data_IF_216974300364
#
_entry.id   IF_216974300364
#
_cell.length_a   1.000
_cell.length_b   1.000
_cell.length_c   1.000
_cell.angle_alpha   90.00
_cell.angle_beta   90.00
_cell.angle_gamma   90.00
#
_symmetry.space_group_name_H-M   'P 1'
#
loop_
_entity.id
_entity.type
_entity.pdbx_description
1 polymer ?
#
# COMPACT_ATOMS: atom_id res chain seq x y z
N UNK A 1 3.56 -10.27 27.66
CA UNK A 1 4.35 -10.52 26.31
C UNK A 1 6.06 -10.32 27.21
N UNK A 2 6.95 -10.95 26.83
CA UNK A 2 8.07 -10.63 27.11
C UNK A 2 8.65 -9.26 26.14
N UNK A 3 9.36 -7.63 26.94
CA UNK A 3 9.56 -6.73 25.93
C UNK A 3 10.74 -7.18 24.88
N UNK A 4 10.94 -6.87 24.31
CA UNK A 4 11.48 -6.72 23.14
C UNK A 4 12.83 -6.30 23.76
N UNK A 5 12.78 -5.04 24.25
CA UNK A 5 13.96 -3.82 25.36
C UNK A 5 14.66 -5.61 26.13
N UNK A 6 13.93 -6.49 26.43
CA UNK A 6 14.69 -7.02 27.49
C UNK A 6 15.65 -8.51 26.43
N UNK A 7 15.76 -8.09 25.07
CA UNK A 7 16.29 -9.28 24.26
C UNK A 7 17.35 -8.60 23.76
N UNK A 8 16.71 -7.05 22.96
CA UNK A 8 17.90 -6.28 22.36
C UNK A 8 17.12 -4.84 22.36
N UNK A 9 18.19 -4.28 22.83
CA UNK A 9 17.17 -2.64 22.99
C UNK A 9 17.25 -1.72 21.75
N UNK A 10 18.35 -2.10 20.33
CA UNK A 10 18.29 -2.07 18.94
C UNK A 10 16.88 -2.55 18.97
N UNK A 11 16.25 -3.97 18.52
CA UNK A 11 15.39 -4.07 18.03
C UNK A 11 14.57 -3.59 18.74
N UNK A 12 14.04 -2.97 20.12
CA UNK A 12 12.89 -2.50 20.33
C UNK A 12 13.04 -1.26 19.67
N UNK A 13 13.96 -0.46 19.84
CA UNK A 13 14.17 0.92 19.35
C UNK A 13 13.64 0.93 17.43
N UNK A 14 14.13 -0.37 16.77
CA UNK A 14 13.53 -0.07 15.56
C UNK A 14 12.18 -0.73 15.72
N UNK A 15 11.49 -1.26 16.28
CA UNK A 15 9.82 -1.73 16.90
C UNK A 15 9.49 -0.64 16.92
N UNK A 16 9.54 0.46 17.89
CA UNK A 16 9.13 1.64 17.90
C UNK A 16 9.19 2.74 17.01
N UNK A 17 10.13 2.83 16.16
CA UNK A 17 9.86 3.68 14.89
C UNK A 17 9.28 2.93 14.08
N UNK A 18 9.41 1.88 13.32
CA UNK A 18 8.53 1.22 12.94
C UNK A 18 6.71 1.39 13.28
N UNK A 19 6.73 1.37 14.75
CA UNK A 19 5.04 1.46 15.35
C UNK A 19 4.69 2.93 15.04
N UNK A 20 5.64 4.24 15.40
CA UNK A 20 5.69 5.08 14.48
C UNK A 20 5.57 5.79 13.71
N UNK A 21 6.03 4.89 12.63
CA UNK A 21 5.66 5.20 11.83
C UNK A 21 4.62 4.51 10.94
N UNK A 22 4.17 3.64 11.29
CA UNK A 22 2.67 2.74 11.15
C UNK A 22 1.75 3.92 11.46
N UNK A 23 1.30 5.10 12.80
CA UNK A 23 0.56 5.41 13.33
C UNK A 23 0.81 6.65 12.34
N UNK A 24 1.84 7.02 11.79
CA UNK A 24 1.73 8.32 10.82
C UNK A 24 0.57 7.68 10.00
N UNK A 25 1.34 6.95 9.25
CA UNK A 25 0.94 6.04 7.99
C UNK A 25 -0.88 5.95 8.23
N UNK A 26 -1.25 5.43 9.15
CA UNK A 26 -2.31 5.23 9.77
C UNK A 26 -3.50 7.10 9.87
N UNK A 27 -2.84 7.67 10.68
CA UNK A 27 -3.28 9.45 10.69
C UNK A 27 -3.70 10.14 9.01
N UNK A 28 -2.13 9.82 8.25
CA UNK A 28 -2.05 10.31 6.71
C UNK A 28 -2.84 10.05 5.75
N UNK A 29 -3.10 8.61 5.59
CA UNK A 29 -4.35 7.86 5.18
C UNK A 29 -5.76 7.99 5.28
N UNK A 30 -5.50 8.37 6.99
CA UNK A 30 -6.89 9.06 7.49
C UNK A 30 -7.45 10.32 6.89
N UNK A 31 -6.55 11.10 7.19
CA UNK A 31 -6.52 12.60 6.59
C UNK A 31 -6.35 12.58 5.06
N UNK A 32 -6.28 11.84 4.33
CA UNK A 32 -6.49 11.75 2.59
C UNK A 32 -7.69 11.13 2.33
N UNK A 33 -8.27 10.66 3.09
CA UNK A 33 -9.90 10.27 2.75
C UNK A 33 -10.39 11.66 2.53
N UNK A 34 -9.86 12.04 3.93
CA UNK A 34 -10.91 13.50 4.05
C UNK A 34 -10.66 14.67 3.27
N UNK A 35 -9.39 14.43 2.16
CA UNK A 35 -9.34 15.75 1.79
C UNK A 35 -9.72 15.05 0.06
N UNK A 36 -10.49 16.10 -0.18
CA UNK A 36 -11.28 16.39 -1.23
C UNK A 36 -10.41 16.56 -2.90
N UNK A 37 -9.31 17.68 -2.49
CA UNK A 37 -8.48 18.27 -3.51
C UNK A 37 -7.55 17.26 -3.80
N UNK A 38 -7.16 16.93 -4.92
CA UNK A 38 -6.69 15.91 -5.85
C UNK A 38 -5.53 16.71 -5.74
N UNK A 39 -4.85 17.59 -6.09
CA UNK A 39 -3.74 17.73 -5.66
C UNK A 39 -2.96 17.73 -4.24
N UNK A 40 -3.74 18.45 -3.57
CA UNK A 40 -3.51 17.80 -2.03
C UNK A 40 -3.12 16.12 -1.62
N UNK A 41 -4.34 15.52 -2.11
CA UNK A 41 -4.03 13.77 -1.84
C UNK A 41 -2.89 13.68 -2.53
N UNK A 42 -2.59 13.91 -3.88
CA UNK A 42 -1.11 13.54 -4.48
C UNK A 42 0.07 13.71 -3.48
N UNK A 43 0.23 15.01 -3.13
CA UNK A 43 1.07 15.57 -2.25
C UNK A 43 1.20 14.65 -0.58
N UNK A 44 -0.01 14.34 -0.43
CA UNK A 44 -0.13 13.33 0.88
C UNK A 44 0.12 12.01 0.86
N UNK A 45 -0.02 11.27 -0.75
CA UNK A 45 0.01 9.64 -0.81
C UNK A 45 1.89 10.02 -1.33
N UNK A 46 2.35 10.96 -1.69
CA UNK A 46 3.68 10.81 -1.82
C UNK A 46 4.60 10.52 -0.21
N UNK A 47 4.41 11.87 0.25
CA UNK A 47 4.92 11.60 1.84
C UNK A 47 4.28 10.35 2.79
N UNK A 48 3.28 9.85 2.33
CA UNK A 48 2.56 8.60 2.68
C UNK A 48 3.89 7.24 2.14
N UNK A 49 3.88 7.44 0.99
CA UNK A 49 4.69 6.74 0.34
C UNK A 49 6.00 6.31 0.83
N UNK A 50 7.04 7.44 1.04
CA UNK A 50 8.31 7.98 1.46
C UNK A 50 8.56 7.04 2.92
N UNK A 51 7.37 7.21 3.78
CA UNK A 51 7.28 6.74 5.01
C UNK A 51 6.93 5.08 5.01
N UNK A 52 6.29 4.77 3.98
CA UNK A 52 6.31 2.97 3.71
C UNK A 52 7.58 2.67 3.43
N UNK A 53 8.68 3.56 2.45
CA UNK A 53 9.91 2.95 2.31
C UNK A 53 10.46 2.87 3.31
N UNK A 54 10.28 3.68 4.17
CA UNK A 54 11.00 3.92 5.04
C UNK A 54 10.98 2.92 6.56
N UNK A 55 9.44 2.31 6.53
CA UNK A 55 9.03 1.17 7.30
C UNK A 55 9.41 -0.04 6.84
N UNK A 56 9.45 -0.45 5.09
CA UNK A 56 9.93 -1.74 4.81
C UNK A 56 11.76 -1.65 4.91
N UNK A 57 12.26 -0.41 4.98
CA UNK A 57 13.91 -0.27 5.68
C UNK A 57 14.34 -0.53 7.31
N UNK A 58 13.21 0.00 8.04
CA UNK A 58 13.63 -0.27 9.12
C UNK A 58 13.31 -1.74 9.65
N UNK A 59 12.11 -2.62 8.86
CA UNK A 59 11.61 -4.01 8.81
C UNK A 59 12.91 -4.97 8.52
N UNK A 60 13.60 -4.37 7.58
CA UNK A 60 14.76 -5.01 7.04
C UNK A 60 15.79 -4.93 8.08
N UNK A 61 16.29 -3.97 8.45
CA UNK A 61 16.73 -3.23 9.86
C UNK A 61 16.79 -4.75 10.69
N UNK A 62 15.07 -5.04 11.17
CA UNK A 62 14.91 -5.50 12.15
C UNK A 62 15.41 -7.08 11.82
N UNK A 63 14.72 -7.45 10.77
CA UNK A 63 15.24 -8.77 10.09
C UNK A 63 16.82 -9.08 10.42
N UNK A 64 18.09 -8.04 10.03
CA UNK A 64 18.97 -8.53 9.93
C UNK A 64 19.40 -8.80 11.46
N UNK A 65 19.13 -7.65 12.60
CA UNK A 65 19.09 -7.75 13.89
C UNK A 65 19.05 -9.27 14.81
N UNK A 66 17.84 -9.60 14.05
CA UNK A 66 17.53 -10.23 14.45
C UNK A 66 17.75 -11.54 13.84
N UNK A 67 18.65 -12.07 12.94
CA UNK A 67 19.44 -12.79 12.57
C UNK A 67 20.79 -12.85 13.27
N UNK A 68 21.61 -11.52 13.13
CA UNK A 68 22.63 -11.69 14.28
C UNK A 68 22.26 -11.71 15.32
N UNK A 69 21.48 -11.75 16.50
CA UNK A 69 21.04 -12.47 17.56
C UNK A 69 20.66 -13.82 17.70
N UNK A 70 20.61 -14.10 16.59
CA UNK A 70 20.27 -15.92 16.21
C UNK A 70 21.32 -16.89 17.34
N UNK A 71 22.27 -16.43 16.95
CA UNK A 71 23.81 -17.18 17.63
C UNK A 71 23.58 -17.09 19.39
N UNK A 72 22.71 -16.04 19.72
CA UNK A 72 22.97 -15.81 21.26
C UNK A 72 21.21 -15.87 21.82
N UNK A 73 20.53 -16.63 21.18
CA UNK A 73 19.17 -16.50 21.76
C UNK A 73 18.50 -18.15 22.08
N UNK A 74 17.39 -17.87 22.51
CA UNK A 74 17.01 -19.24 22.70
C UNK A 74 15.52 -19.25 21.46
N UNK A 75 15.03 -20.77 21.00
CA UNK A 75 14.11 -21.03 19.81
C UNK A 75 12.82 -20.18 20.24
N UNK A 76 12.55 -20.42 21.24
CA UNK A 76 11.63 -19.64 21.90
C UNK A 76 11.42 -17.94 21.71
N UNK A 77 12.31 -17.09 21.74
CA UNK A 77 12.72 -15.59 21.80
C UNK A 77 12.77 -15.44 19.88
N UNK A 78 13.61 -16.34 19.46
CA UNK A 78 13.49 -16.04 17.77
C UNK A 78 12.13 -16.40 16.90
N UNK A 79 11.36 -17.52 18.04
CA UNK A 79 9.90 -17.49 16.97
C UNK A 79 9.04 -16.19 17.32
N UNK A 80 9.01 -15.63 18.83
CA UNK A 80 8.82 -14.45 18.96
C UNK A 80 9.09 -13.02 17.79
N UNK A 81 10.43 -13.06 17.92
CA UNK A 81 11.28 -12.21 17.02
C UNK A 81 10.39 -12.26 15.10
N UNK A 82 10.24 -13.73 15.07
CA UNK A 82 10.24 -13.74 13.35
C UNK A 82 8.24 -13.54 13.20
N UNK A 83 7.74 -13.71 14.71
CA UNK A 83 6.63 -13.28 14.19
C UNK A 83 5.88 -12.27 14.51
N UNK A 84 7.05 -11.62 15.04
CA UNK A 84 6.78 -9.82 15.48
C UNK A 84 7.23 -9.42 13.78
N UNK A 85 8.26 -9.62 13.42
CA UNK A 85 8.52 -9.10 12.29
C UNK A 85 7.74 -10.02 10.90
N UNK A 86 6.86 -10.63 11.07
CA UNK A 86 5.60 -10.80 9.85
C UNK A 86 4.41 -10.33 10.21
N UNK A 87 4.01 -9.67 11.22
CA UNK A 87 3.05 -9.03 11.58
C UNK A 87 3.31 -7.70 10.95
N UNK A 88 4.27 -7.10 11.23
CA UNK A 88 4.78 -5.46 10.55
C UNK A 88 5.07 -5.43 9.09
N UNK A 89 5.12 -6.85 8.78
CA UNK A 89 5.33 -7.11 7.45
C UNK A 89 3.89 -6.66 6.12
N UNK A 90 2.91 -7.47 7.34
CA UNK A 90 1.39 -7.96 6.81
C UNK A 90 1.24 -6.31 7.19
N UNK A 91 1.15 -5.82 7.77
CA UNK A 91 0.61 -4.53 8.32
C UNK A 91 1.10 -3.42 7.17
N UNK A 92 2.57 -3.18 7.08
CA UNK A 92 3.07 -3.02 5.77
C UNK A 92 2.30 -3.02 4.30
N UNK A 93 2.23 -4.17 4.25
CA UNK A 93 1.51 -4.98 2.86
C UNK A 93 -0.18 -4.24 2.71
N UNK A 94 -0.83 -4.25 4.27
CA UNK A 94 -2.28 -3.51 4.26
C UNK A 94 -2.35 -1.90 3.93
N UNK A 95 -1.02 -1.14 4.17
CA UNK A 95 -0.66 0.20 3.68
C UNK A 95 -0.28 0.65 2.36
N UNK A 96 0.35 -0.71 1.53
CA UNK A 96 1.03 -0.51 0.31
C UNK A 96 -0.50 -1.26 -0.70
N UNK A 97 -1.52 -1.81 -0.45
CA UNK A 97 -2.43 -2.02 -1.25
C UNK A 97 -3.45 -0.82 -0.29
N UNK A 98 -3.94 0.04 0.46
CA UNK A 98 -4.15 1.17 0.21
C UNK A 98 -3.51 2.20 -0.67
N UNK A 99 -2.67 2.88 -0.14
CA UNK A 99 -1.67 3.39 -1.64
C UNK A 99 -2.26 3.16 -2.54
N UNK A 100 -2.16 2.01 -3.32
CA UNK A 100 -2.42 1.44 -4.57
C UNK A 100 -3.79 1.85 -4.99
N UNK A 101 -4.47 1.73 -4.07
CA UNK A 101 -6.24 1.70 -4.07
C UNK A 101 -6.51 3.66 -4.41
N UNK A 102 -5.73 4.43 -3.54
CA UNK A 102 -5.45 5.78 -3.97
C UNK A 102 -4.74 6.15 -5.00
N UNK A 103 -3.80 5.64 -5.09
CA UNK A 103 -2.99 6.55 -6.84
C UNK A 103 -3.96 6.08 -7.91
N UNK A 104 -5.17 4.26 -7.93
CA UNK A 104 -5.47 4.90 -9.12
C UNK A 104 -6.94 5.28 -9.25
N UNK A 105 -7.39 5.47 -7.63
CA UNK A 105 -8.87 6.04 -7.85
C UNK A 105 -8.00 7.28 -8.50
N UNK A 106 -6.91 8.37 -8.02
CA UNK A 106 -6.47 9.46 -8.27
C UNK A 106 -6.41 9.78 -9.40
N UNK A 107 -5.68 8.68 -10.35
CA UNK A 107 -5.63 8.39 -11.89
C UNK A 107 -6.89 8.39 -12.58
N UNK A 108 -7.98 7.91 -12.50
CA UNK A 108 -9.46 7.44 -12.75
C UNK A 108 -10.05 8.97 -12.80
N UNK A 109 -9.72 9.60 -11.53
CA UNK A 109 -10.50 10.91 -11.47
C UNK A 109 -9.83 11.90 -12.11
N UNK A 110 -8.79 12.01 -12.66
CA UNK A 110 -7.66 12.50 -13.73
C UNK A 110 -8.41 12.14 -15.03
N UNK A 111 -8.24 10.86 -15.30
CA UNK A 111 -9.02 10.61 -16.85
C UNK A 111 -10.36 11.22 -17.19
N UNK A 112 -11.55 11.01 -16.04
CA UNK A 112 -12.77 11.51 -16.23
C UNK A 112 -12.85 12.93 -16.51
N UNK A 113 -11.84 14.04 -15.92
CA UNK A 113 -11.84 14.92 -16.17
C UNK A 113 -11.27 15.95 -17.85
N UNK A 114 -10.66 14.62 -18.56
CA UNK A 114 -10.09 15.37 -19.69
C UNK A 114 -11.14 14.33 -20.78
N UNK A 115 -12.06 13.54 -20.49
CA UNK A 115 -13.10 13.18 -21.47
C UNK A 115 -13.98 14.32 -21.68
N UNK A 116 -13.15 14.87 -22.53
CA UNK A 116 -14.29 15.61 -23.40
C UNK A 116 -14.62 14.60 -24.60
N UNK A 117 -16.21 14.55 -24.98
CA UNK A 117 -16.51 13.13 -25.19
C UNK A 117 -15.88 13.15 -27.09
N UNK A 118 -14.71 12.46 -26.85
CA UNK A 118 -14.54 11.74 -28.07
C UNK A 118 -15.27 10.49 -28.70
N UNK A 119 -16.44 11.02 -28.86
CA UNK A 119 -17.49 10.35 -29.90
C UNK A 119 -16.53 8.50 -30.06
N UNK A 120 -17.66 8.09 -29.11
CA UNK A 120 -17.37 6.46 -29.32
C UNK A 120 -17.68 6.31 -30.18
N UNK A 121 -16.97 6.12 -31.07
CA UNK A 121 -17.37 5.30 -32.87
C UNK A 121 -17.59 3.95 -32.78
N UNK A 122 -19.53 3.83 -33.31
CA UNK A 122 -19.47 2.43 -33.92
C UNK A 122 -18.92 1.71 -33.11
N UNK A 123 -20.38 0.88 -32.48
CA UNK A 123 -20.74 -0.14 -33.15
C UNK A 123 -21.93 -0.55 -32.68
N UNK A 124 -23.91 -0.05 -33.09
CA UNK A 124 -25.08 -0.60 -32.38
C UNK A 124 -25.19 -1.95 -33.23
N UNK A 125 -24.97 -2.88 -32.48
CA UNK A 125 -25.83 -4.06 -33.08
C UNK A 125 -27.16 -4.12 -33.22
N UNK A 126 -27.53 -3.92 -34.56
CA UNK A 126 -28.78 -3.67 -34.99
C UNK A 126 -28.92 -5.37 -36.20
N UNK A 127 -29.45 -6.80 -35.79
CA UNK A 127 -30.19 -7.52 -36.31
C UNK A 127 -31.20 -6.98 -37.48
N UNK A 128 -31.20 -8.03 -38.06
CA UNK A 128 -32.08 -8.55 -39.08
C UNK A 128 -32.71 -7.89 -40.30
N UNK A 129 -33.04 -8.87 -41.25
CA UNK A 129 -33.54 -8.76 -42.25
C UNK A 129 -33.64 -8.24 -43.30
N UNK A 130 -33.65 -8.42 -44.65
CA UNK A 130 -34.43 -9.12 -45.87
C UNK A 130 -34.31 -8.79 -47.18
N UNK A 131 -34.53 -10.03 -47.75
CA UNK A 131 -35.11 -9.77 -49.21
C UNK A 131 -33.79 -9.59 -50.56
N UNK A 132 -33.90 -10.48 -51.36
CA UNK A 132 -33.56 -10.60 -52.73
C UNK A 132 -35.27 -9.61 -53.45
N UNK A 133 -35.05 -8.97 -54.80
CA UNK A 133 -34.74 -9.58 -56.14
C UNK A 133 -33.57 -9.15 -56.85
N UNK A 134 -33.05 -9.79 -58.08
CA UNK A 134 -33.65 -10.14 -59.45
C UNK A 134 -33.26 -9.56 -60.08
N UNK A 135 -32.54 -9.71 -61.32
CA UNK A 135 -32.70 -9.05 -63.02
C UNK A 135 -32.18 -8.12 -62.94
N UNK A 136 -30.80 -8.06 -63.85
CA UNK A 136 -31.27 -8.69 -65.62
C UNK A 136 -29.81 -8.51 -66.27
#
# INVERSE_FOLDING_TARGET
MASLSAISVELAEIEGQISDKFRALSNGFQKLEKIKDTNRQSRQLEDLTNNMRECKRLIKDFDTEVKDLKFQNDAKTNKILNEKKQDMIKELNSYVAMKKKYAINLENKRVDLFEDPVEASTEENVLLASGGPGDH
#
